data_IF_489883334286
#
_entry.id   IF_489883334286
#
_cell.length_a   1.000
_cell.length_b   1.000
_cell.length_c   1.000
_cell.angle_alpha   90.00
_cell.angle_beta   90.00
_cell.angle_gamma   90.00
#
_symmetry.space_group_name_H-M   'P 1'
#
loop_
_entity.id
_entity.type
_entity.pdbx_description
1 polymer ?
#
# COMPACT_ATOMS: atom_id res chain seq x y z
N UNK A 1 2.80 1.66 -18.96
CA UNK A 1 2.96 1.94 -17.48
C UNK A 1 2.45 0.47 -17.08
N UNK A 2 3.98 -0.14 -16.55
CA UNK A 2 3.75 -1.25 -16.22
C UNK A 2 2.83 -1.54 -15.04
N UNK A 3 1.86 -2.10 -14.63
CA UNK A 3 0.88 -1.63 -13.41
C UNK A 3 1.88 -2.78 -12.89
N UNK A 4 2.04 -2.22 -11.81
CA UNK A 4 2.46 -2.68 -10.11
C UNK A 4 1.67 -4.32 -9.64
N UNK A 5 2.21 -5.17 -8.87
CA UNK A 5 1.42 -6.38 -8.52
C UNK A 5 1.15 -5.65 -7.01
N UNK A 6 0.15 -6.60 -6.63
CA UNK A 6 -0.03 -6.87 -5.13
C UNK A 6 1.33 -7.11 -4.35
N UNK A 7 1.86 -8.10 -4.71
CA UNK A 7 3.38 -8.27 -4.05
C UNK A 7 4.33 -7.11 -3.72
N UNK A 8 4.20 -6.15 -4.77
CA UNK A 8 5.27 -5.19 -5.11
C UNK A 8 4.48 -3.98 -4.20
N UNK A 9 3.15 -3.58 -4.14
CA UNK A 9 2.77 -2.80 -3.26
C UNK A 9 2.49 -2.99 -1.58
N UNK A 10 2.52 -4.28 -1.42
CA UNK A 10 2.58 -4.95 -0.04
C UNK A 10 3.86 -4.64 0.78
N UNK A 11 5.23 -5.22 -0.59
CA UNK A 11 6.65 -4.71 0.49
C UNK A 11 6.92 -3.48 0.37
N UNK A 12 6.17 -2.72 -0.12
CA UNK A 12 6.78 -1.14 -0.13
C UNK A 12 5.70 -0.78 1.17
N UNK A 13 4.60 -1.15 1.16
CA UNK A 13 3.58 -0.55 2.50
C UNK A 13 4.53 -1.09 3.84
N UNK A 14 4.81 -2.48 3.83
CA UNK A 14 5.48 -2.92 4.56
C UNK A 14 6.94 -2.07 5.05
N UNK A 15 7.52 -1.49 3.83
CA UNK A 15 9.18 -1.13 4.42
C UNK A 15 8.50 0.71 4.77
N UNK A 16 7.45 1.01 4.99
CA UNK A 16 6.34 2.44 5.19
C UNK A 16 6.84 2.09 6.48
N UNK A 17 6.09 0.88 7.15
CA UNK A 17 5.55 0.48 8.46
C UNK A 17 6.81 0.33 9.29
N UNK A 18 7.74 -0.36 8.94
CA UNK A 18 9.17 -0.18 9.40
C UNK A 18 9.65 0.91 9.36
N UNK A 19 9.88 1.57 9.12
CA UNK A 19 10.00 2.75 8.97
C UNK A 19 9.32 3.65 10.59
N UNK A 20 8.08 3.56 10.41
CA UNK A 20 7.77 3.56 11.85
C UNK A 20 8.00 3.07 12.88
N UNK A 21 8.68 2.16 12.93
CA UNK A 21 9.15 1.43 14.18
C UNK A 21 10.80 1.85 14.80
N UNK A 22 11.01 3.19 14.20
CA UNK A 22 12.36 3.26 13.93
C UNK A 22 12.28 4.62 15.54
N UNK A 23 13.60 4.57 16.10
CA UNK A 23 13.60 5.49 17.67
C UNK A 23 13.75 6.64 17.08
N UNK A 24 13.99 7.44 16.32
CA UNK A 24 13.88 8.68 15.83
C UNK A 24 13.27 9.20 14.47
N UNK A 25 11.89 9.80 15.20
CA UNK A 25 11.37 9.73 13.95
C UNK A 25 10.68 11.41 13.69
N UNK A 26 11.07 12.26 12.71
CA UNK A 26 10.48 13.51 12.64
C UNK A 26 9.14 13.61 12.55
N UNK A 27 8.54 14.71 12.50
CA UNK A 27 6.87 14.93 12.44
C UNK A 27 6.62 15.48 10.84
N UNK A 28 7.42 15.87 10.34
CA UNK A 28 7.30 16.02 8.94
C UNK A 28 7.21 15.02 8.06
N UNK A 29 8.17 14.03 8.65
CA UNK A 29 8.68 12.91 7.57
C UNK A 29 7.54 11.89 8.22
N UNK A 30 7.03 11.85 9.02
CA UNK A 30 6.00 11.17 9.39
C UNK A 30 4.60 11.27 8.82
N UNK A 31 4.12 12.74 8.60
CA UNK A 31 3.23 13.03 7.69
C UNK A 31 3.70 12.58 6.63
N UNK A 32 4.51 12.54 5.91
CA UNK A 32 4.92 12.42 4.38
C UNK A 32 4.72 10.81 4.35
N UNK A 33 5.19 9.99 5.37
CA UNK A 33 4.84 8.54 5.37
C UNK A 33 3.53 8.07 5.25
N UNK A 34 3.13 8.57 6.23
CA UNK A 34 1.68 8.65 6.43
C UNK A 34 0.63 8.39 5.06
N UNK A 35 0.89 9.77 4.23
CA UNK A 35 0.55 10.11 3.05
C UNK A 35 0.46 8.98 2.26
N UNK A 36 2.21 8.59 2.29
CA UNK A 36 3.00 7.58 1.31
C UNK A 36 2.00 6.32 1.46
N UNK A 37 1.47 5.95 3.04
CA UNK A 37 1.11 4.81 3.31
C UNK A 37 -0.50 4.45 2.78
N UNK A 38 -0.93 5.38 3.05
CA UNK A 38 -2.46 5.43 2.80
C UNK A 38 -2.73 5.53 1.06
N UNK A 39 -1.98 6.26 0.33
CA UNK A 39 -1.68 6.05 -1.34
C UNK A 39 -1.71 4.41 -1.60
N UNK A 40 -0.89 3.85 -0.59
CA UNK A 40 -0.47 2.24 -1.00
C UNK A 40 -1.62 1.45 -0.26
N UNK A 41 -2.73 1.50 0.57
CA UNK A 41 -3.48 1.04 1.06
C UNK A 41 -4.53 1.37 -0.10
N UNK A 42 -5.01 2.07 -0.54
CA UNK A 42 -6.02 2.49 -2.05
C UNK A 42 -5.59 1.96 -3.07
N UNK A 43 -4.33 1.64 -3.27
CA UNK A 43 -3.98 0.84 -4.17
C UNK A 43 -4.02 -0.47 -4.30
N UNK A 44 -3.92 -1.38 -2.79
CA UNK A 44 -4.26 -2.46 -2.33
C UNK A 44 -5.82 -2.86 -2.53
N UNK A 45 -6.24 -1.87 -2.09
CA UNK A 45 -8.20 -2.33 -1.92
C UNK A 45 -8.37 -1.90 -3.36
N UNK A 46 -8.16 -0.91 -4.13
CA UNK A 46 -8.22 -1.14 -6.01
C UNK A 46 -7.88 -2.49 -5.99
N UNK A 47 -6.62 -3.47 -6.20
CA UNK A 47 -6.40 -4.42 -6.32
C UNK A 47 -7.08 -5.46 -6.46
N UNK A 48 -7.39 -5.41 -5.13
CA UNK A 48 -8.56 -6.62 -4.40
C UNK A 48 -9.61 -6.50 -4.99
N UNK A 49 -10.69 -5.53 -4.73
CA UNK A 49 -11.71 -4.97 -5.58
C UNK A 49 -12.06 -5.07 -7.47
N UNK A 50 -11.03 -5.22 -7.80
CA UNK A 50 -10.17 -6.23 -9.35
C UNK A 50 -10.43 -7.22 -9.37
N UNK A 51 -9.69 -8.03 -8.45
CA UNK A 51 -9.87 -9.38 -8.34
C UNK A 51 -11.10 -10.02 -7.85
N UNK A 52 -11.29 -9.53 -6.92
CA UNK A 52 -12.61 -10.15 -6.56
C UNK A 52 -14.14 -9.71 -7.41
N UNK A 53 -14.03 -8.71 -8.26
CA UNK A 53 -15.15 -8.44 -9.32
C UNK A 53 -14.67 -9.64 -10.68
N UNK A 54 -13.32 -9.84 -10.85
CA UNK A 54 -12.78 -11.22 -11.20
C UNK A 54 -13.90 -12.72 -10.91
N UNK A 55 -13.55 -13.22 -9.88
CA UNK A 55 -14.08 -14.03 -9.13
C UNK A 55 -15.45 -14.16 -9.19
N UNK A 56 -16.28 -13.00 -9.28
CA UNK A 56 -17.67 -13.07 -8.84
C UNK A 56 -18.48 -13.28 -9.86
N UNK A 57 -18.09 -12.52 -11.34
CA UNK A 57 -18.34 -12.95 -12.38
C UNK A 57 -18.49 -13.95 -13.44
N UNK A 58 -17.70 -14.86 -12.57
CA UNK A 58 -17.29 -16.50 -13.04
C UNK A 58 -17.73 -17.18 -12.39
N UNK A 59 -18.85 -16.91 -11.08
CA UNK A 59 -19.53 -18.23 -11.09
C UNK A 59 -20.80 -17.39 -11.71
#
# INVERSE_FOLDING_TARGET
MTKRSYAEIKKELEAVLDWFESADIDLDEAIAKHDQAQRLIDELDAYLKQTSKKLIQKS
#
